data_IF_115391930890
#
_entry.id   IF_115391930890
#
_cell.length_a   1.000
_cell.length_b   1.000
_cell.length_c   1.000
_cell.angle_alpha   90.00
_cell.angle_beta   90.00
_cell.angle_gamma   90.00
#
_symmetry.space_group_name_H-M   'P 1'
#
loop_
_entity.id
_entity.type
_entity.pdbx_description
1 polymer ?
#
# COMPACT_ATOMS: atom_id res chain seq x y z
N UNK A 1 4.57 -0.70 22.44
CA UNK A 1 6.42 -0.30 21.75
C UNK A 1 6.77 -1.26 20.82
N UNK A 2 7.16 -0.49 19.59
CA UNK A 2 7.76 -1.71 18.79
C UNK A 2 8.42 -3.24 18.96
N UNK A 3 9.66 -3.01 19.65
CA UNK A 3 9.90 -4.44 20.02
C UNK A 3 8.75 -4.91 21.04
N UNK A 4 8.16 -4.88 21.68
CA UNK A 4 6.68 -5.77 21.62
C UNK A 4 6.24 -6.13 20.49
N UNK A 5 6.11 -5.83 19.76
CA UNK A 5 5.00 -6.16 18.58
C UNK A 5 6.45 -7.18 17.99
N UNK A 6 7.45 -6.43 17.73
CA UNK A 6 8.05 -7.67 16.52
C UNK A 6 8.80 -9.05 17.75
N UNK A 7 8.25 -9.02 19.14
CA UNK A 7 8.75 -9.89 19.75
C UNK A 7 7.37 -11.10 19.89
N UNK A 8 5.98 -10.36 19.76
CA UNK A 8 5.07 -11.35 20.17
C UNK A 8 3.90 -11.47 19.38
N UNK A 9 4.29 -10.55 17.74
CA UNK A 9 3.50 -10.46 16.55
C UNK A 9 3.81 -11.52 15.82
N UNK A 10 2.65 -11.91 15.11
CA UNK A 10 2.63 -13.21 13.96
C UNK A 10 3.12 -11.99 13.22
N UNK A 11 4.55 -12.50 12.05
CA UNK A 11 5.09 -12.21 11.10
C UNK A 11 4.44 -11.92 9.43
N UNK A 12 4.66 -11.35 8.81
CA UNK A 12 3.82 -11.41 6.94
C UNK A 12 4.77 -13.00 6.79
N UNK A 13 3.66 -13.72 6.19
CA UNK A 13 3.88 -15.03 5.72
C UNK A 13 3.47 -15.79 6.23
N UNK A 14 2.53 -16.06 7.60
CA UNK A 14 1.97 -16.78 8.55
C UNK A 14 0.62 -16.92 9.23
N UNK A 15 0.32 -17.75 10.18
CA UNK A 15 -1.47 -17.92 9.80
C UNK A 15 -1.20 -17.22 11.34
N UNK A 16 -2.25 -15.98 11.67
CA UNK A 16 -3.23 -15.81 12.91
C UNK A 16 -3.23 -16.91 13.91
N UNK A 17 -3.24 -16.83 15.08
CA UNK A 17 -3.89 -17.48 15.40
C UNK A 17 -6.03 -17.60 15.86
N UNK A 18 -6.29 -18.48 15.81
CA UNK A 18 -7.87 -18.47 16.33
C UNK A 18 -8.30 -17.70 17.26
N UNK A 19 -9.10 -17.07 16.83
CA UNK A 19 -9.49 -15.69 17.65
C UNK A 19 -11.07 -14.54 17.85
N UNK A 20 -11.63 -14.73 18.89
CA UNK A 20 -12.67 -14.23 18.53
C UNK A 20 -12.48 -12.55 18.51
N UNK A 21 -11.31 -12.13 18.77
CA UNK A 21 -11.08 -10.81 19.23
C UNK A 21 -10.37 -9.77 17.65
N UNK A 22 -10.99 -9.17 16.56
CA UNK A 22 -10.27 -8.40 15.62
C UNK A 22 -8.51 -8.75 15.67
N UNK A 23 -8.12 -8.89 14.60
CA UNK A 23 -6.88 -8.83 14.79
C UNK A 23 -6.30 -7.52 14.27
N UNK A 24 -5.05 -7.28 14.84
CA UNK A 24 -4.42 -5.99 14.60
C UNK A 24 -2.97 -5.67 14.62
N UNK A 25 -2.70 -5.01 13.29
CA UNK A 25 -1.80 -5.01 12.05
C UNK A 25 -0.61 -4.22 12.65
N UNK A 26 0.43 -3.95 12.44
CA UNK A 26 0.89 -2.88 12.60
C UNK A 26 2.32 -3.09 11.47
N UNK A 27 1.95 -2.03 10.20
CA UNK A 27 2.04 -1.79 9.22
C UNK A 27 3.53 -0.64 9.52
N UNK A 28 4.63 -0.57 8.69
CA UNK A 28 5.18 0.01 8.34
C UNK A 28 6.50 -0.14 6.91
N UNK A 29 6.64 0.98 6.40
CA UNK A 29 7.35 0.51 4.87
C UNK A 29 8.31 2.36 5.21
N UNK A 30 9.54 2.16 4.31
CA UNK A 30 10.32 3.15 3.87
C UNK A 30 10.79 2.63 2.59
N UNK A 31 10.53 4.42 1.74
CA UNK A 31 11.10 4.37 0.35
C UNK A 31 12.65 3.79 0.61
N UNK A 32 12.48 3.54 -0.88
CA UNK A 32 14.51 3.13 -1.57
C UNK A 32 14.78 5.13 -1.87
N UNK A 33 16.29 5.16 -1.27
CA UNK A 33 16.51 6.50 -1.44
C UNK A 33 16.40 6.98 -3.05
N UNK A 34 16.45 5.81 -4.17
CA UNK A 34 16.22 6.16 -5.28
C UNK A 34 14.87 6.17 -6.27
N UNK A 35 13.75 6.10 -4.79
CA UNK A 35 12.39 6.13 -5.45
C UNK A 35 11.90 6.72 -5.20
N UNK A 36 10.42 7.30 -5.54
CA UNK A 36 9.52 8.17 -5.16
C UNK A 36 9.31 8.06 -3.94
N UNK A 37 8.96 9.40 -3.23
CA UNK A 37 8.46 9.42 -1.65
C UNK A 37 7.18 8.67 -1.62
N UNK A 38 6.43 7.56 -0.43
CA UNK A 38 5.79 6.91 -0.58
C UNK A 38 4.24 7.95 -0.40
N UNK A 39 3.34 7.59 -0.95
CA UNK A 39 2.52 7.98 -1.13
C UNK A 39 1.16 7.28 0.36
N UNK A 40 1.00 6.07 0.25
CA UNK A 40 0.06 5.50 0.90
C UNK A 40 0.80 4.18 1.54
N UNK A 41 0.09 3.57 2.89
CA UNK A 41 0.10 2.43 2.92
C UNK A 41 -1.30 1.34 3.02
N UNK A 42 -1.96 -0.01 2.51
CA UNK A 42 -2.63 -0.35 1.96
C UNK A 42 -2.48 -1.72 2.60
N UNK A 43 -3.61 -2.30 3.57
CA UNK A 43 -4.02 -2.97 3.44
C UNK A 43 -5.05 -3.75 2.71
N UNK A 44 -4.90 -4.78 2.24
CA UNK A 44 -5.49 -5.74 0.85
C UNK A 44 -6.24 -6.89 1.88
N UNK A 45 -7.72 -6.74 2.41
CA UNK A 45 -8.31 -8.04 2.92
C UNK A 45 -9.21 -8.63 1.86
N UNK A 46 -8.55 -10.14 1.79
CA UNK A 46 -9.63 -11.07 1.40
C UNK A 46 -10.37 -11.87 2.62
N UNK A 47 -11.48 -12.62 2.31
CA UNK A 47 -12.30 -13.29 2.80
C UNK A 47 -13.09 -14.40 2.15
N UNK A 48 -13.82 -15.49 2.45
CA UNK A 48 -14.70 -16.15 1.95
C UNK A 48 -16.45 -15.94 2.84
N UNK A 49 -16.92 -15.43 2.44
CA UNK A 49 -18.32 -15.73 2.34
C UNK A 49 -19.12 -16.47 1.67
N UNK A 50 -20.24 -17.74 2.38
CA UNK A 50 -20.86 -18.55 1.38
C UNK A 50 -20.28 -19.39 0.29
N UNK A 51 -18.61 -19.31 0.06
CA UNK A 51 -18.38 -19.85 -0.72
C UNK A 51 -17.48 -18.94 -2.02
N UNK A 52 -18.01 -17.50 -2.09
CA UNK A 52 -17.63 -16.56 -2.55
C UNK A 52 -16.28 -15.65 -1.95
N UNK A 53 -15.84 -15.61 -3.04
CA UNK A 53 -14.69 -14.69 -3.04
C UNK A 53 -14.70 -13.03 -2.55
N UNK A 54 -14.71 -12.56 -1.59
CA UNK A 54 -14.47 -11.07 -1.74
C UNK A 54 -13.19 -10.58 -1.23
N UNK A 55 -13.14 -9.14 -1.77
CA UNK A 55 -11.41 -8.35 -1.28
C UNK A 55 -12.05 -6.97 -1.37
N UNK A 56 -11.30 -6.20 -0.46
CA UNK A 56 -11.24 -5.11 -0.01
C UNK A 56 -10.33 -4.37 0.39
N UNK A 57 -10.16 -3.31 -0.14
CA UNK A 57 -8.81 -2.40 -0.25
C UNK A 57 -8.76 -1.28 0.77
N UNK A 58 -8.41 -1.32 1.81
CA UNK A 58 -8.15 -0.41 3.45
C UNK A 58 -6.94 0.88 3.35
N UNK A 59 -6.90 1.91 2.39
CA UNK A 59 -5.40 2.77 2.85
C UNK A 59 -5.43 3.22 4.15
N UNK A 60 -4.61 2.88 4.61
CA UNK A 60 -4.38 2.57 6.18
C UNK A 60 -3.38 4.24 7.15
N UNK A 61 -2.95 4.10 6.00
CA UNK A 61 -1.95 5.48 6.18
C UNK A 61 -2.06 6.21 4.55
N UNK A 62 -1.43 7.99 4.49
CA UNK A 62 -1.45 8.58 3.56
C UNK A 62 -0.81 9.83 4.17
N UNK A 63 0.46 9.79 3.27
CA UNK A 63 1.17 10.93 3.24
C UNK A 63 0.74 12.46 3.21
N UNK A 64 1.74 13.30 3.78
CA UNK A 64 1.18 14.81 3.37
C UNK A 64 0.37 15.20 4.63
N UNK A 65 -0.10 14.37 5.75
CA UNK A 65 -1.41 14.55 7.14
C UNK A 65 -2.76 14.33 5.99
N UNK A 66 -2.72 13.87 5.13
CA UNK A 66 -4.01 13.51 4.75
C UNK A 66 -4.30 12.07 5.25
N UNK A 67 -5.49 11.73 5.49
CA UNK A 67 -6.10 10.54 6.00
C UNK A 67 -7.22 9.97 5.26
N UNK A 68 -7.19 8.72 5.66
CA UNK A 68 -8.32 7.89 4.77
C UNK A 68 -9.57 8.42 5.16
N UNK A 69 -10.32 8.51 4.40
CA UNK A 69 -12.01 9.07 4.31
C UNK A 69 -12.80 7.43 4.92
N UNK A 70 -13.49 7.94 5.85
CA UNK A 70 -14.07 7.07 6.49
C UNK A 70 -14.95 6.49 6.12
N UNK A 71 -15.86 6.86 4.55
CA UNK A 71 -16.71 6.01 3.96
C UNK A 71 -16.05 5.47 2.81
N UNK A 72 -14.64 5.45 2.35
CA UNK A 72 -14.17 4.76 1.22
C UNK A 72 -13.04 4.07 1.45
N UNK A 73 -12.69 4.62 2.75
CA UNK A 73 -11.29 3.89 3.16
C UNK A 73 -10.04 4.29 2.60
N UNK A 74 -10.07 5.26 1.61
CA UNK A 74 -9.31 5.84 0.49
C UNK A 74 -8.14 7.31 0.93
N UNK A 75 -7.21 7.39 0.77
CA UNK A 75 -6.25 8.82 0.62
C UNK A 75 -6.40 9.33 -0.75
N UNK A 76 -7.12 10.35 -0.03
CA UNK A 76 -7.32 11.96 -1.57
C UNK A 76 -6.18 11.76 -1.75
N UNK A 77 -6.28 12.02 -3.31
CA UNK A 77 -5.14 12.84 -3.70
C UNK A 77 -4.13 13.74 -3.31
N UNK A 78 -3.04 13.33 -2.97
CA UNK A 78 -2.00 14.14 -2.32
C UNK A 78 -1.09 15.31 -3.07
N UNK A 79 -1.65 15.28 -4.51
CA UNK A 79 -1.13 15.88 -5.49
C UNK A 79 0.35 15.92 -6.30
N UNK A 80 0.92 14.83 -5.62
CA UNK A 80 2.18 15.15 -6.49
C UNK A 80 2.35 14.27 -8.23
N UNK A 81 3.25 14.99 -8.80
CA UNK A 81 2.78 15.17 -10.13
C UNK A 81 4.58 14.81 -10.41
N UNK A 82 4.78 14.53 -11.49
CA UNK A 82 6.06 14.28 -12.58
C UNK A 82 6.31 15.05 -13.44
N UNK A 83 7.68 15.63 -13.14
CA UNK A 83 8.03 16.96 -14.29
C UNK A 83 8.77 15.39 -15.62
N UNK A 84 7.79 15.56 -16.58
CA UNK A 84 8.44 15.00 -18.03
C UNK A 84 9.67 15.68 -18.69
N UNK A 85 9.72 16.83 -18.36
CA UNK A 85 10.66 17.04 -19.44
C UNK A 85 11.86 16.86 -18.54
N UNK A 86 11.57 16.68 -17.06
CA UNK A 86 13.54 15.73 -16.55
C UNK A 86 13.32 14.61 -15.63
N UNK A 87 12.38 13.72 -16.19
CA UNK A 87 11.62 12.28 -15.46
C UNK A 87 12.24 12.94 -13.85
N UNK A 88 11.81 13.35 -12.99
CA UNK A 88 11.84 14.04 -12.29
C UNK A 88 10.60 14.38 -11.02
N UNK A 89 10.23 13.57 -10.06
CA UNK A 89 9.16 13.51 -9.04
C UNK A 89 9.43 14.64 -8.20
N UNK A 90 8.10 14.88 -7.73
CA UNK A 90 8.06 15.91 -6.61
C UNK A 90 8.79 15.45 -5.42
N UNK A 91 9.33 15.90 -4.76
CA UNK A 91 10.43 14.91 -3.20
C UNK A 91 9.68 16.09 -2.43
N UNK A 92 9.08 17.39 -2.55
CA UNK A 92 7.87 17.88 -1.20
C UNK A 92 6.87 17.66 -0.36
N UNK A 93 6.28 16.03 -1.73
CA UNK A 93 5.04 15.56 -1.91
C UNK A 93 5.71 13.98 -1.45
N UNK A 94 4.67 13.59 -0.52
CA UNK A 94 5.10 11.95 -0.47
C UNK A 94 5.78 11.91 0.96
N UNK A 95 5.84 10.86 1.54
CA UNK A 95 6.83 10.62 2.94
C UNK A 95 7.97 9.57 2.57
N UNK A 96 9.07 9.86 3.52
CA UNK A 96 10.08 8.60 3.48
C UNK A 96 9.98 7.06 4.14
N UNK A 97 8.76 7.51 5.49
CA UNK A 97 8.33 6.30 6.35
C UNK A 97 6.93 6.76 6.35
N UNK A 98 6.14 5.55 6.17
CA UNK A 98 4.90 5.82 6.58
C UNK A 98 5.00 4.07 7.90
N UNK A 99 3.59 4.51 8.86
CA UNK A 99 3.66 3.43 9.66
C UNK A 99 2.07 3.34 10.45
N UNK A 100 1.55 2.08 10.42
CA UNK A 100 0.05 2.71 11.01
C UNK A 100 0.07 1.67 11.88
N UNK A 101 -0.79 1.51 12.89
CA UNK A 101 -1.92 0.45 13.38
C UNK A 101 -2.85 0.43 13.10
N UNK A 102 -3.71 -0.65 12.48
CA UNK A 102 -4.77 -1.09 11.95
C UNK A 102 -5.32 -2.13 12.44
N UNK A 103 -6.59 -2.01 12.88
CA UNK A 103 -7.85 -2.62 13.29
C UNK A 103 -8.68 -3.36 12.19
N UNK A 104 -8.82 -3.98 11.95
CA UNK A 104 -9.83 -4.67 10.53
C UNK A 104 -11.35 -4.65 11.72
N UNK A 105 -12.36 -3.21 12.17
CA UNK A 105 -13.23 -3.04 12.18
C UNK A 105 -14.91 -4.45 11.44
N UNK A 106 -14.21 -4.96 10.65
CA UNK A 106 -15.12 -5.85 9.69
C UNK A 106 -14.52 -7.35 10.04
N UNK A 107 -14.13 -7.60 10.83
CA UNK A 107 -13.61 -8.51 11.10
C UNK A 107 -15.12 -9.56 11.29
N UNK A 108 -15.08 -11.26 10.84
CA UNK A 108 -15.92 -12.09 11.61
C UNK A 108 -14.84 -13.65 11.61
N UNK A 109 -15.09 -13.66 12.92
CA UNK A 109 -14.08 -14.94 13.38
C UNK A 109 -14.80 -16.25 12.47
N UNK A 110 -16.00 -16.22 12.17
CA UNK A 110 -16.34 -17.39 11.32
C UNK A 110 -15.76 -17.74 9.97
N UNK A 111 -15.37 -16.53 9.80
CA UNK A 111 -14.86 -16.57 7.57
C UNK A 111 -13.16 -16.70 7.38
N UNK A 112 -12.89 -17.21 6.57
CA UNK A 112 -10.86 -17.80 6.44
C UNK A 112 -11.18 -16.56 5.88
N UNK A 113 -10.06 -15.58 6.14
CA UNK A 113 -9.19 -14.45 5.71
C UNK A 113 -8.27 -14.72 5.14
N UNK A 114 -7.39 -13.54 4.48
CA UNK A 114 -6.03 -13.27 4.49
C UNK A 114 -5.83 -11.74 3.97
N UNK A 115 -5.09 -11.30 4.28
CA UNK A 115 -4.44 -9.68 4.28
C UNK A 115 -2.59 -10.19 4.23
N UNK A 116 -2.59 -8.48 3.27
CA UNK A 116 -1.29 -8.05 2.39
C UNK A 116 -1.61 -6.54 2.95
N UNK A 117 -0.06 -6.31 2.91
CA UNK A 117 -0.03 -4.79 2.69
C UNK A 117 0.84 -4.64 1.55
N UNK A 118 -0.04 -3.52 1.12
CA UNK A 118 0.49 -2.95 0.16
C UNK A 118 1.05 -1.60 -0.10
N UNK A 119 2.13 -1.32 -0.44
CA UNK A 119 2.69 0.09 -0.22
C UNK A 119 2.36 0.90 -1.88
N UNK A 120 2.30 2.14 -1.46
CA UNK A 120 2.65 2.65 -3.12
C UNK A 120 3.32 3.99 -3.17
N UNK A 121 4.05 3.99 -3.59
CA UNK A 121 5.01 5.54 -3.82
C UNK A 121 3.86 6.68 -4.83
N UNK A 122 4.08 7.78 -4.96
CA UNK A 122 4.06 8.55 -5.39
C UNK A 122 4.54 8.49 -7.13
N UNK A 123 3.51 8.78 -8.15
CA UNK A 123 3.72 8.81 -9.31
C UNK A 123 5.58 9.04 -10.08
N UNK A 124 5.98 7.68 -10.77
CA UNK A 124 7.64 8.21 -11.66
C UNK A 124 6.87 8.08 -13.09
N UNK A 125 8.31 8.40 -13.70
CA UNK A 125 8.58 8.21 -15.01
C UNK A 125 8.28 6.88 -15.21
N UNK A 126 7.95 6.61 -16.74
CA UNK A 126 7.79 4.80 -16.89
C UNK A 126 8.94 4.61 -17.95
N UNK A 127 9.91 3.70 -17.97
CA UNK A 127 11.04 3.26 -18.67
C UNK A 127 10.99 3.82 -20.47
N UNK A 128 9.69 3.90 -20.66
CA UNK A 128 9.24 4.49 -22.08
C UNK A 128 9.66 6.11 -22.03
N UNK A 129 9.36 6.59 -21.16
CA UNK A 129 9.21 8.05 -20.97
C UNK A 129 10.96 8.64 -20.71
N UNK A 130 11.47 7.77 -20.29
CA UNK A 130 13.04 7.73 -19.86
C UNK A 130 13.90 7.72 -21.07
N UNK A 131 13.52 6.26 -21.68
CA UNK A 131 13.94 6.15 -23.10
C UNK A 131 13.62 7.01 -23.96
N UNK A 132 12.20 8.08 -24.56
CA UNK A 132 12.27 9.08 -25.35
C UNK A 132 12.94 10.13 -24.76
N UNK A 133 12.90 10.41 -23.47
CA UNK A 133 13.62 11.94 -22.79
C UNK A 133 15.07 11.90 -23.88
N UNK A 134 15.93 10.02 -22.85
CA UNK A 134 17.16 10.23 -23.66
C UNK A 134 17.62 10.24 -24.79
N UNK A 135 16.96 9.78 -26.07
CA UNK A 135 16.76 9.64 -27.20
C UNK A 135 16.79 11.11 -27.64
N UNK A 136 15.66 11.40 -27.62
CA UNK A 136 15.30 13.56 -27.78
C UNK A 136 13.48 12.17 -28.56
N UNK A 137 13.68 11.45 -28.67
CA UNK A 137 12.27 11.06 -29.28
C UNK A 137 10.51 11.45 -28.50
N UNK A 138 9.93 11.82 -29.90
CA UNK A 138 8.48 11.78 -29.08
C UNK A 138 7.90 10.35 -28.35
N UNK A 139 7.06 11.10 -26.99
CA UNK A 139 6.52 9.70 -26.27
C UNK A 139 5.00 9.41 -27.42
N UNK A 140 4.86 7.88 -27.57
CA UNK A 140 4.08 7.30 -28.78
C UNK A 140 2.43 7.91 -28.01
N UNK A 141 1.67 8.21 -28.63
CA UNK A 141 -0.09 8.41 -28.01
C UNK A 141 -0.55 7.88 -27.26
N UNK A 142 -0.07 6.56 -27.32
CA UNK A 142 -0.79 5.66 -26.49
C UNK A 142 -0.18 5.05 -25.44
N UNK A 143 1.18 5.49 -25.12
CA UNK A 143 1.77 4.90 -23.54
C UNK A 143 1.93 5.74 -22.35
N UNK A 144 1.17 5.62 -21.63
CA UNK A 144 1.07 6.48 -20.19
C UNK A 144 2.99 6.72 -20.01
N UNK A 145 2.96 7.98 -19.53
CA UNK A 145 4.28 8.88 -19.35
C UNK A 145 4.52 8.57 -17.64
N UNK A 146 3.92 8.09 -17.29
CA UNK A 146 3.82 7.73 -15.90
C UNK A 146 3.62 6.33 -15.59
N UNK A 147 4.00 5.77 -13.89
CA UNK A 147 3.55 5.11 -13.87
C UNK A 147 3.39 4.96 -12.17
N UNK A 148 2.94 4.23 -11.64
CA UNK A 148 2.95 4.28 -9.83
C UNK A 148 3.75 2.96 -9.49
N UNK A 149 4.57 3.03 -8.86
CA UNK A 149 5.11 1.34 -8.24
C UNK A 149 4.62 1.06 -6.78
N UNK A 150 4.54 -0.06 -6.83
CA UNK A 150 3.99 -0.76 -5.77
C UNK A 150 4.73 -1.70 -5.08
N UNK A 151 4.92 -2.13 -4.08
CA UNK A 151 5.58 -3.09 -2.87
C UNK A 151 4.30 -3.88 -2.48
N UNK A 152 4.57 -4.93 -2.31
CA UNK A 152 3.78 -6.26 -1.59
C UNK A 152 4.20 -7.05 -0.58
N UNK A 153 3.17 -7.10 0.98
CA UNK A 153 3.86 -8.11 1.44
C UNK A 153 3.53 -9.60 1.31
N UNK A 154 4.22 -10.75 2.11
CA UNK A 154 3.59 -12.12 1.79
C UNK A 154 2.30 -11.90 2.59
N UNK A 155 1.44 -12.54 2.08
CA UNK A 155 -0.13 -12.56 3.15
C UNK A 155 0.30 -13.40 4.71
N UNK A 156 -0.82 -12.68 5.57
CA UNK A 156 -0.95 -13.52 6.72
C UNK A 156 -2.19 -14.18 6.50
N UNK A 157 -2.42 -15.37 7.24
CA UNK A 157 -4.00 -15.70 6.87
C UNK A 157 -4.24 -16.13 8.16
N UNK A 158 -5.82 -16.16 8.16
CA UNK A 158 -6.50 -16.55 9.21
C UNK A 158 -7.72 -17.65 8.79
N UNK A 159 -7.81 -18.91 9.62
CA UNK A 159 -8.46 -19.84 9.40
C UNK A 159 -9.49 -19.99 10.91
N UNK A 160 -10.75 -20.13 11.07
CA UNK A 160 -11.53 -20.42 12.14
C UNK A 160 -11.10 -21.82 12.01
N UNK A 161 -11.22 -22.24 13.58
CA UNK A 161 -10.52 -23.01 14.34
C UNK A 161 -11.95 -24.18 14.29
#
# INVERSE_FOLDING_TARGET
NRETLYRNGVSMGNDLPDSTTPPRFYAWASRDANSAPLQRLQIIKGWIDGGELHEQVFDIACSDGLKPEANTHRCPDNGAAVDLTRCTFDEAKGAAQLYALWDDESFDPAEHAFYYLRVLENPSCRWSSWDALRNGWPLPDNTPPTLQERAWSSPIWYSPG
#
